data_IF_744576225018
#
_entry.id   IF_744576225018
#
_cell.length_a   1.000
_cell.length_b   1.000
_cell.length_c   1.000
_cell.angle_alpha   90.00
_cell.angle_beta   90.00
_cell.angle_gamma   90.00
#
_symmetry.space_group_name_H-M   'P 1'
#
loop_
_entity.id
_entity.type
_entity.pdbx_description
1 polymer ?
#
# COMPACT_ATOMS: atom_id res chain seq x y z
N UNK A 1 5.74 -30.54 -10.90
CA UNK A 1 6.49 -30.73 -11.71
C UNK A 1 5.90 -31.65 -12.63
N UNK A 2 5.03 -31.23 -14.04
CA UNK A 2 4.69 -31.82 -15.26
C UNK A 2 4.23 -31.62 -16.65
N UNK A 3 5.15 -30.70 -17.12
CA UNK A 3 4.94 -30.55 -17.93
C UNK A 3 6.23 -29.98 -19.19
N UNK A 4 7.41 -30.40 -18.58
CA UNK A 4 8.68 -29.72 -19.42
C UNK A 4 8.59 -28.47 -20.25
N UNK A 5 7.92 -27.50 -20.29
CA UNK A 5 7.80 -26.35 -20.27
C UNK A 5 8.91 -25.37 -19.75
N UNK A 6 10.32 -24.74 -21.10
CA UNK A 6 11.16 -23.70 -20.38
C UNK A 6 10.21 -22.52 -19.82
N UNK A 7 10.20 -22.72 -18.46
CA UNK A 7 9.74 -21.72 -17.68
C UNK A 7 11.00 -20.47 -18.46
N UNK A 8 10.17 -19.56 -19.04
CA UNK A 8 10.70 -18.25 -18.82
C UNK A 8 11.07 -17.72 -17.38
N UNK A 9 12.36 -17.37 -17.02
CA UNK A 9 12.47 -17.07 -15.49
C UNK A 9 12.09 -15.39 -15.58
N UNK A 10 12.76 -14.64 -16.36
CA UNK A 10 12.68 -13.46 -17.06
C UNK A 10 10.83 -13.20 -16.67
N UNK A 11 10.18 -13.73 -17.33
CA UNK A 11 9.07 -13.60 -17.58
C UNK A 11 8.14 -13.65 -16.36
N UNK A 12 8.49 -14.73 -15.98
CA UNK A 12 7.80 -15.23 -14.16
C UNK A 12 8.12 -14.28 -13.17
N UNK A 13 9.61 -13.90 -12.90
CA UNK A 13 9.51 -13.50 -11.92
C UNK A 13 9.82 -11.84 -12.14
N UNK A 14 9.59 -11.41 -13.64
CA UNK A 14 9.32 -9.90 -13.93
C UNK A 14 7.55 -9.57 -13.28
N UNK A 15 6.57 -10.42 -13.57
CA UNK A 15 5.46 -10.51 -13.45
C UNK A 15 4.84 -10.38 -11.60
N UNK A 16 5.87 -11.22 -11.24
CA UNK A 16 5.77 -11.01 -9.72
C UNK A 16 6.55 -9.79 -8.96
N UNK A 17 7.03 -9.11 -9.34
CA UNK A 17 8.54 -8.27 -9.14
C UNK A 17 7.43 -6.60 -9.75
N UNK A 18 6.94 -6.72 -10.45
CA UNK A 18 6.71 -5.23 -11.14
C UNK A 18 5.82 -4.51 -9.86
N UNK A 19 6.22 -3.43 -9.62
CA UNK A 19 5.95 -2.55 -8.20
C UNK A 19 4.80 -1.89 -9.00
N UNK A 20 3.90 -2.00 -8.29
CA UNK A 20 2.20 -1.09 -8.47
C UNK A 20 2.92 0.14 -7.72
N UNK A 21 1.90 1.16 -7.76
CA UNK A 21 1.37 2.34 -7.23
C UNK A 21 0.22 1.85 -6.49
N UNK A 22 0.46 2.12 -5.02
CA UNK A 22 -0.58 1.54 -4.05
C UNK A 22 -1.09 3.08 -3.20
N UNK A 23 -2.04 3.56 -3.37
CA UNK A 23 -3.06 4.44 -2.95
C UNK A 23 -3.40 3.74 -1.29
N UNK A 24 -2.43 4.29 -0.39
CA UNK A 24 -2.15 4.11 0.65
C UNK A 24 -3.49 4.36 1.85
N UNK A 25 -4.28 5.27 1.09
CA UNK A 25 -5.83 5.86 1.71
C UNK A 25 -6.37 5.58 0.55
N UNK A 26 -7.37 4.51 0.04
CA UNK A 26 -8.28 3.93 -1.48
C UNK A 26 -9.34 5.86 -1.57
N UNK A 27 -8.77 5.66 -3.02
CA UNK A 27 -9.88 6.64 -3.87
C UNK A 27 -10.87 6.67 -3.09
N UNK A 28 -11.93 5.60 -2.96
CA UNK A 28 -12.90 5.48 -2.57
C UNK A 28 -13.63 6.09 -1.36
N UNK A 29 -12.50 5.09 -0.55
CA UNK A 29 -12.89 5.66 0.60
C UNK A 29 -12.61 7.51 1.13
N UNK A 30 -11.83 8.01 0.36
CA UNK A 30 -11.05 9.37 0.56
C UNK A 30 -12.12 10.68 -0.25
N UNK A 31 -12.83 9.58 -1.05
CA UNK A 31 -13.53 10.26 -1.83
C UNK A 31 -15.11 10.65 -1.27
N UNK A 32 -15.66 9.12 -0.40
CA UNK A 32 -16.99 9.07 0.48
C UNK A 32 -16.92 10.44 1.63
N UNK A 33 -15.32 10.42 1.60
CA UNK A 33 -14.98 11.48 3.47
C UNK A 33 -15.14 13.42 2.22
N UNK A 34 -15.54 12.88 1.39
CA UNK A 34 -15.71 15.24 0.62
C UNK A 34 -14.15 15.29 0.69
N UNK A 35 -12.62 14.32 0.62
CA UNK A 35 -11.54 15.29 0.11
C UNK A 35 -11.63 15.41 -1.12
N UNK A 36 -10.89 16.31 -1.94
CA UNK A 36 -10.20 16.84 -3.03
C UNK A 36 -9.74 16.04 -3.63
N UNK A 37 -9.50 16.07 -5.18
CA UNK A 37 -8.63 14.84 -6.10
C UNK A 37 -7.62 15.36 -5.94
N UNK A 38 -6.55 16.49 -6.10
CA UNK A 38 -5.65 16.72 -6.13
C UNK A 38 -5.31 16.03 -4.86
N UNK A 39 -5.76 16.64 -3.43
CA UNK A 39 -5.44 15.58 -1.97
C UNK A 39 -5.16 13.96 -2.12
N UNK A 40 -5.88 13.66 -2.97
CA UNK A 40 -6.05 11.80 -3.03
C UNK A 40 -4.44 11.40 -3.96
N UNK A 41 -4.51 12.22 -4.83
CA UNK A 41 -3.18 11.85 -5.61
C UNK A 41 -2.24 12.64 -5.38
N UNK A 42 -2.21 13.26 -4.04
CA UNK A 42 -0.72 13.55 -3.56
C UNK A 42 0.31 12.39 -3.60
N UNK A 43 1.06 12.91 -3.63
CA UNK A 43 2.67 11.94 -3.76
C UNK A 43 2.76 11.24 -2.57
N UNK A 44 2.15 11.84 -1.27
CA UNK A 44 2.47 11.46 -0.02
C UNK A 44 1.45 9.94 0.68
N UNK A 45 0.53 9.96 -0.57
CA UNK A 45 -0.80 9.21 -0.55
C UNK A 45 -0.44 7.85 -1.31
N UNK A 46 1.17 7.91 -1.75
CA UNK A 46 1.28 6.41 -2.34
C UNK A 46 2.01 5.42 -1.81
N UNK A 47 2.37 4.48 -1.99
CA UNK A 47 3.32 3.59 -1.69
C UNK A 47 3.57 2.77 -2.61
N UNK A 48 4.80 1.91 -2.83
CA UNK A 48 5.50 0.89 -4.07
C UNK A 48 4.98 -0.42 -3.57
N UNK A 49 4.49 -1.03 -3.96
CA UNK A 49 4.20 -2.64 -3.24
C UNK A 49 3.90 -3.57 -4.80
N UNK A 50 5.02 -4.79 -3.93
CA UNK A 50 4.77 -6.41 -5.26
C UNK A 50 3.68 -5.67 -5.83
N UNK A 51 2.98 -6.67 -7.01
CA UNK A 51 1.54 -6.45 -7.75
C UNK A 51 0.86 -7.74 -6.92
N UNK A 52 1.58 -8.61 -6.13
CA UNK A 52 0.65 -9.87 -5.83
C UNK A 52 0.35 -9.21 -4.02
N UNK A 53 1.34 -7.98 -3.20
CA UNK A 53 1.22 -7.46 -2.16
C UNK A 53 -0.70 -6.42 -2.53
N UNK A 54 -0.35 -6.01 -3.60
CA UNK A 54 -1.50 -4.65 -4.60
C UNK A 54 -2.01 -5.26 -4.70
N UNK A 55 -2.92 -6.30 -5.16
CA UNK A 55 -3.84 -7.11 -5.51
C UNK A 55 -4.82 -7.81 -4.29
N UNK A 56 -3.92 -8.25 -3.06
CA UNK A 56 -4.38 -8.90 -2.10
C UNK A 56 -5.10 -7.29 -0.73
N UNK A 57 -4.63 -6.64 -1.01
CA UNK A 57 -4.72 -5.03 -0.27
C UNK A 57 -6.09 -4.77 -1.14
N UNK A 58 -6.21 -4.29 -2.29
CA UNK A 58 -6.95 -3.99 -3.27
C UNK A 58 -7.70 -2.17 -2.57
N UNK A 59 -8.88 -2.38 -2.21
CA UNK A 59 -9.36 -1.22 -1.63
C UNK A 59 -9.98 -0.90 0.03
N UNK A 60 -9.18 -2.17 0.77
CA UNK A 60 -9.52 -1.81 2.14
C UNK A 60 -8.57 -0.50 2.46
N UNK A 61 -9.61 -0.25 3.54
CA UNK A 61 -8.89 0.69 4.01
C UNK A 61 -7.50 0.43 5.04
N UNK A 62 -6.66 1.42 5.75
CA UNK A 62 -5.43 1.34 6.22
C UNK A 62 -5.90 0.79 7.53
N UNK A 63 -6.43 0.97 8.22
CA UNK A 63 -7.14 0.37 9.66
C UNK A 63 -7.25 -1.83 9.09
N UNK A 64 -7.80 -1.65 8.33
CA UNK A 64 -8.02 -3.11 7.68
C UNK A 64 -6.82 -3.74 7.69
N UNK A 65 -5.66 -3.46 6.84
CA UNK A 65 -4.83 -3.94 6.11
C UNK A 65 -3.32 -3.96 6.73
N UNK A 66 -3.37 -2.47 7.03
CA UNK A 66 -1.49 -2.01 7.82
C UNK A 66 -0.63 -3.08 8.85
N UNK A 67 -2.39 -3.55 9.45
CA UNK A 67 -1.70 -4.11 10.76
C UNK A 67 -1.69 -5.46 10.38
N UNK A 68 -1.71 -5.97 9.64
CA UNK A 68 -2.13 -7.66 9.02
C UNK A 68 -1.07 -7.87 8.24
N UNK A 69 -0.63 -6.59 7.13
CA UNK A 69 0.88 -6.84 6.36
C UNK A 69 1.63 -6.86 7.35
N UNK A 70 2.11 -5.43 7.69
CA UNK A 70 3.38 -5.22 8.62
C UNK A 70 3.20 -5.77 10.02
N UNK A 71 4.32 -6.34 10.17
CA UNK A 71 4.54 -6.99 11.19
C UNK A 71 5.09 -6.30 12.11
N UNK A 72 4.55 -6.64 13.43
CA UNK A 72 4.91 -5.24 14.68
C UNK A 72 6.43 -5.24 14.96
N UNK A 73 6.91 -6.40 14.95
CA UNK A 73 8.60 -6.41 15.06
C UNK A 73 8.88 -5.78 13.47
N UNK A 74 9.77 -4.30 13.48
CA UNK A 74 10.12 -3.83 12.10
C UNK A 74 8.64 -2.87 11.77
N UNK A 75 8.15 -2.42 12.69
CA UNK A 75 7.00 -1.50 12.29
C UNK A 75 7.27 -0.56 12.00
N UNK A 76 8.46 0.19 12.41
CA UNK A 76 8.54 1.77 12.80
C UNK A 76 9.64 1.66 11.69
N UNK A 77 10.44 0.83 11.10
CA UNK A 77 11.64 1.00 10.29
C UNK A 77 10.77 0.42 8.73
N UNK A 78 9.81 -0.27 8.85
CA UNK A 78 9.08 -0.39 7.24
C UNK A 78 8.07 1.06 6.77
N UNK A 79 7.66 1.67 7.79
CA UNK A 79 6.74 2.55 7.77
C UNK A 79 7.59 4.30 7.36
N UNK A 80 9.19 4.00 7.74
CA UNK A 80 10.12 5.21 7.84
C UNK A 80 10.48 4.79 6.41
N UNK A 81 11.28 3.57 6.04
CA UNK A 81 11.40 3.27 4.71
C UNK A 81 10.74 3.84 3.40
N UNK A 82 9.04 3.87 3.92
CA UNK A 82 8.31 4.06 3.01
C UNK A 82 7.78 5.86 3.20
N UNK A 83 8.41 6.51 4.03
CA UNK A 83 8.03 8.03 3.96
C UNK A 83 6.41 8.01 4.49
N UNK A 84 6.22 7.37 5.63
CA UNK A 84 4.84 7.04 6.35
C UNK A 84 5.09 7.62 7.55
N UNK A 85 4.24 7.80 8.33
CA UNK A 85 4.28 8.22 9.80
C UNK A 85 3.96 6.67 11.00
N UNK A 86 4.93 7.00 11.75
CA UNK A 86 4.95 6.13 12.83
C UNK A 86 3.54 5.79 13.46
N UNK A 87 3.14 7.05 13.49
CA UNK A 87 2.11 6.84 14.56
C UNK A 87 0.49 5.97 13.83
N UNK A 88 0.40 4.85 14.71
CA UNK A 88 -0.67 4.16 14.65
C UNK A 88 -1.65 4.20 14.50
N UNK A 89 -2.44 5.59 15.23
CA UNK A 89 -3.52 5.91 15.12
C UNK A 89 -4.17 6.75 14.17
N UNK A 90 -3.44 6.76 13.32
CA UNK A 90 -3.55 7.66 12.38
C UNK A 90 -4.22 6.60 10.99
N UNK A 91 -3.77 5.44 11.17
CA UNK A 91 -3.92 3.94 10.02
C UNK A 91 -5.39 3.51 10.79
N UNK A 92 -5.40 3.25 12.52
CA UNK A 92 -6.49 2.81 12.95
C UNK A 92 -7.97 3.62 13.22
N UNK A 93 -7.79 5.03 12.82
CA UNK A 93 -8.65 6.08 12.60
C UNK A 93 -8.95 5.96 11.29
N UNK A 94 -8.73 5.87 9.91
CA UNK A 94 -8.34 6.72 8.61
C UNK A 94 -8.11 7.79 8.79
N UNK A 95 -7.09 8.27 9.29
CA UNK A 95 -7.09 9.78 9.88
C UNK A 95 -6.30 10.67 8.53
N UNK A 96 -7.25 10.59 7.14
CA UNK A 96 -5.86 11.21 6.12
C UNK A 96 -5.50 12.57 6.08
N UNK A 97 -6.52 13.22 7.14
CA UNK A 97 -5.52 14.60 7.18
C UNK A 97 -4.16 14.81 7.84
N UNK A 98 -4.47 14.08 9.33
CA UNK A 98 -3.26 13.82 10.09
C UNK A 98 -2.27 13.13 8.78
N UNK A 99 -2.28 12.06 8.12
CA UNK A 99 -1.34 11.84 7.37
C UNK A 99 -0.65 12.34 6.06
N UNK A 100 -1.87 13.42 5.83
CA UNK A 100 -0.35 14.11 4.89
C UNK A 100 -0.34 15.79 5.47
N UNK A 101 0.23 15.72 6.91
CA UNK A 101 0.67 16.83 7.54
C UNK A 101 1.77 16.87 8.13
N UNK A 102 2.24 15.65 7.36
CA UNK A 102 3.93 15.19 7.74
C UNK A 102 5.20 16.37 7.92
#
# INVERSE_FOLDING_TARGET
MVNGNKIDLGIALSKYNLKEYHHIFPRNLLKSKGIDSGEINSLCNFCFLPSDSNKKISNKAPSEYIFSIIPEKGYSEILESNLMPIKKEIYQKNDYHEFIKQ
#
